data_IF_692622324118
#
_entry.id   IF_692622324118
#
_cell.length_a   1.000
_cell.length_b   1.000
_cell.length_c   1.000
_cell.angle_alpha   90.00
_cell.angle_beta   90.00
_cell.angle_gamma   90.00
#
_symmetry.space_group_name_H-M   'P 1'
#
loop_
_entity.id
_entity.type
_entity.pdbx_description
1 polymer ?
#
# COMPACT_ATOMS: atom_id res chain seq x y z
N UNK A 1 23.98 -15.62 -15.17
CA UNK A 1 24.09 -14.62 -14.40
C UNK A 1 22.58 -13.66 -14.72
N UNK A 2 22.12 -13.95 -13.56
CA UNK A 2 20.54 -14.58 -13.56
C UNK A 2 20.04 -12.93 -14.13
N UNK A 3 18.83 -12.64 -15.21
CA UNK A 3 18.24 -11.85 -15.78
C UNK A 3 16.80 -11.52 -14.33
N UNK A 4 17.34 -10.40 -14.17
CA UNK A 4 16.19 -9.56 -12.97
C UNK A 4 14.82 -9.81 -13.65
N UNK A 5 14.04 -10.62 -13.34
CA UNK A 5 12.58 -10.48 -13.08
C UNK A 5 12.53 -9.01 -12.75
N UNK A 6 12.56 -7.63 -12.72
CA UNK A 6 11.41 -6.83 -12.72
C UNK A 6 10.17 -7.17 -13.11
N UNK A 7 9.11 -7.58 -12.46
CA UNK A 7 7.54 -7.81 -12.78
C UNK A 7 6.93 -6.40 -13.30
N UNK A 8 7.23 -6.56 -14.62
CA UNK A 8 6.42 -5.83 -15.12
C UNK A 8 5.11 -5.67 -14.71
N UNK A 9 4.28 -4.41 -14.24
CA UNK A 9 3.39 -4.10 -14.27
C UNK A 9 2.67 -3.21 -15.18
N UNK A 10 2.92 -4.16 -16.33
CA UNK A 10 1.98 -3.90 -17.77
C UNK A 10 2.42 -2.25 -18.38
N UNK A 11 2.49 -1.17 -17.47
CA UNK A 11 3.09 0.44 -18.30
C UNK A 11 3.45 0.75 -17.68
N UNK A 12 4.78 -0.15 -16.55
CA UNK A 12 5.75 0.47 -15.87
C UNK A 12 5.58 1.78 -14.87
N UNK A 13 4.24 1.52 -14.30
CA UNK A 13 4.09 2.49 -13.08
C UNK A 13 4.11 1.72 -12.39
N UNK A 14 4.57 2.36 -11.22
CA UNK A 14 5.34 1.75 -9.52
C UNK A 14 3.73 2.08 -8.88
N UNK A 15 3.34 0.92 -8.34
CA UNK A 15 1.89 0.88 -7.99
C UNK A 15 2.40 -0.16 -6.38
N UNK A 16 1.49 -0.23 -5.32
CA UNK A 16 1.22 -0.92 -4.59
C UNK A 16 -0.28 -1.20 -3.68
N UNK A 17 -0.59 -2.21 -3.28
CA UNK A 17 -2.07 -2.60 -2.87
C UNK A 17 -1.66 -2.34 -1.46
N UNK A 18 -2.49 -1.62 -0.64
CA UNK A 18 -2.27 -1.93 0.79
C UNK A 18 -3.35 -2.53 1.27
N UNK A 19 -3.37 -3.33 2.22
CA UNK A 19 -4.65 -3.84 2.81
C UNK A 19 -5.68 -3.04 3.36
N UNK A 20 -6.76 -3.39 4.05
CA UNK A 20 -7.85 -2.82 4.65
C UNK A 20 -7.46 -2.35 6.37
N UNK A 21 -6.36 -3.21 6.51
CA UNK A 21 -6.23 -3.71 8.22
C UNK A 21 -6.92 -4.57 8.74
N UNK A 22 -6.70 -4.66 10.03
CA UNK A 22 -7.32 -6.17 11.00
C UNK A 22 -6.70 -7.05 10.32
N UNK A 23 -7.93 -8.18 10.83
CA UNK A 23 -7.62 -9.58 10.70
C UNK A 23 -9.29 -10.06 9.54
N UNK A 24 -9.25 -10.75 8.68
CA UNK A 24 -9.76 -11.43 7.69
C UNK A 24 -9.80 -12.52 7.07
N UNK A 25 -10.67 -13.60 6.75
CA UNK A 25 -10.28 -14.86 6.12
C UNK A 25 -11.46 -15.20 5.49
N UNK A 26 -11.76 -16.25 4.57
CA UNK A 26 -12.26 -16.80 3.59
C UNK A 26 -12.74 -16.10 2.40
N UNK A 27 -12.14 -15.72 2.20
CA UNK A 27 -12.49 -14.25 0.88
C UNK A 27 -13.01 -14.92 -0.25
N UNK A 28 -14.49 -14.79 -0.60
CA UNK A 28 -15.38 -15.26 -1.76
C UNK A 28 -16.15 -16.64 -1.48
N UNK A 29 -16.32 -16.68 0.03
CA UNK A 29 -17.00 -18.04 0.89
C UNK A 29 -17.91 -17.38 1.94
N UNK A 30 -19.05 -18.45 2.31
CA UNK A 30 -20.08 -18.12 2.77
C UNK A 30 -19.89 -17.69 4.41
N UNK A 31 -18.32 -18.04 4.88
CA UNK A 31 -17.63 -18.17 5.81
C UNK A 31 -16.58 -17.20 5.82
N UNK A 32 -16.74 -15.94 5.09
CA UNK A 32 -15.85 -14.91 5.38
C UNK A 32 -16.68 -13.75 6.11
N UNK A 33 -15.21 -13.46 7.01
CA UNK A 33 -15.42 -12.59 7.85
C UNK A 33 -14.64 -11.82 8.69
N UNK A 34 -14.85 -11.16 9.09
CA UNK A 34 -13.68 -9.82 9.51
C UNK A 34 -13.35 -9.02 10.98
N UNK A 35 -12.36 -9.32 11.59
CA UNK A 35 -12.25 -8.64 12.58
C UNK A 35 -11.96 -7.67 12.41
N UNK A 36 -11.98 -6.18 13.00
CA UNK A 36 -11.68 -5.13 13.11
C UNK A 36 -10.86 -4.33 13.98
N UNK A 37 -10.34 -5.12 14.97
CA UNK A 37 -9.38 -5.00 15.81
C UNK A 37 -8.00 -4.49 15.08
N UNK A 38 -7.81 -3.19 15.85
CA UNK A 38 -6.79 -2.41 15.28
C UNK A 38 -7.13 -1.84 13.87
N UNK A 39 -7.61 -1.86 12.95
CA UNK A 39 -7.58 -1.76 11.83
C UNK A 39 -7.98 -0.42 11.04
N UNK A 40 -8.23 0.64 11.80
CA UNK A 40 -7.71 1.84 11.77
C UNK A 40 -6.13 2.65 11.73
N UNK A 41 -5.47 1.28 12.24
CA UNK A 41 -3.84 1.79 11.85
C UNK A 41 -3.51 1.20 10.65
N UNK A 42 -4.44 1.18 9.09
CA UNK A 42 -3.84 1.00 8.16
C UNK A 42 -4.51 2.32 7.13
N UNK A 43 -5.48 2.77 7.92
CA UNK A 43 -5.88 4.00 7.13
C UNK A 43 -4.79 4.99 7.43
N UNK A 44 -4.32 5.03 8.41
CA UNK A 44 -3.14 5.99 9.25
C UNK A 44 -2.08 6.00 8.26
N UNK A 45 -1.71 4.36 8.71
CA UNK A 45 -0.75 3.95 7.62
C UNK A 45 -0.75 4.61 6.00
N UNK A 46 -1.79 4.18 5.26
CA UNK A 46 -2.26 4.42 3.74
C UNK A 46 -1.89 5.97 3.42
N UNK A 47 -2.37 7.07 4.85
CA UNK A 47 -2.28 8.46 4.29
C UNK A 47 -1.08 8.68 4.84
N UNK A 48 -0.10 8.37 5.85
CA UNK A 48 0.98 8.44 5.88
C UNK A 48 1.70 7.90 5.07
N UNK A 49 1.45 6.62 4.21
CA UNK A 49 2.77 6.57 2.93
C UNK A 49 2.24 7.74 1.43
N UNK A 50 1.24 8.23 1.58
CA UNK A 50 0.73 9.05 0.23
C UNK A 50 1.25 10.20 0.83
N UNK A 51 1.45 10.82 2.14
CA UNK A 51 2.04 11.91 2.42
C UNK A 51 3.76 11.63 2.48
N UNK A 52 4.33 10.58 2.71
CA UNK A 52 5.53 10.32 2.51
C UNK A 52 5.75 10.39 1.13
N UNK A 53 5.39 9.60 0.49
CA UNK A 53 5.53 9.97 -1.12
C UNK A 53 5.63 11.03 -1.73
N UNK A 54 4.48 11.86 -1.57
CA UNK A 54 4.34 13.30 -1.99
C UNK A 54 5.34 14.49 -1.34
N UNK A 55 5.51 14.19 0.11
CA UNK A 55 5.86 15.12 0.58
C UNK A 55 5.15 15.77 1.48
N UNK A 56 5.13 16.67 2.46
CA UNK A 56 4.51 17.47 3.24
C UNK A 56 5.47 19.05 3.21
N UNK A 57 4.96 20.09 2.63
CA UNK A 57 5.10 21.69 3.12
C UNK A 57 6.06 22.05 4.06
N UNK A 58 6.94 22.09 4.37
CA UNK A 58 8.27 22.82 5.11
C UNK A 58 8.16 21.97 6.47
N UNK A 59 7.63 20.59 6.20
CA UNK A 59 8.01 19.26 6.92
C UNK A 59 9.27 18.29 6.25
N UNK A 60 8.56 17.92 5.05
CA UNK A 60 9.38 16.75 4.59
C UNK A 60 9.45 16.68 2.97
N UNK A 61 10.86 16.58 2.26
CA UNK A 61 10.47 16.23 0.91
C UNK A 61 9.82 14.86 0.37
N UNK A 62 9.33 14.78 -1.02
CA UNK A 62 9.15 13.72 -1.40
C UNK A 62 9.63 12.90 -1.31
N UNK A 63 9.18 11.24 -1.27
CA UNK A 63 10.48 9.78 -1.73
C UNK A 63 10.07 9.43 -2.81
N UNK A 64 9.14 10.29 -3.79
CA UNK A 64 8.37 9.74 -5.29
C UNK A 64 10.11 10.86 -5.86
N UNK A 65 10.31 10.47 -6.88
CA UNK A 65 11.80 10.66 -7.61
C UNK A 65 10.23 11.55 -8.87
N UNK A 66 11.04 12.88 -9.34
CA UNK A 66 10.17 13.26 -10.78
C UNK A 66 10.50 12.74 -12.04
N UNK A 67 9.45 12.63 -12.92
CA UNK A 67 9.55 11.89 -14.08
C UNK A 67 10.11 12.70 -15.09
#
# INVERSE_FOLDING_TARGET
>A
MGQEYVGDRHLGIPSLTLGQGGKGGGAHSLNEWFDPTDAYLESQRTYLTILALVGVKDVSSPLLEER
#
